data_IF_323597564318
#
_entry.id   IF_323597564318
#
_cell.length_a   1.000
_cell.length_b   1.000
_cell.length_c   1.000
_cell.angle_alpha   90.00
_cell.angle_beta   90.00
_cell.angle_gamma   90.00
#
_symmetry.space_group_name_H-M   'P 1'
#
loop_
_entity.id
_entity.type
_entity.pdbx_description
1 polymer ?
#
# COMPACT_ATOMS: atom_id res chain seq x y z
N UNK A 1 -76.58 35.15 -10.34
CA UNK A 1 -75.72 34.76 -8.90
C UNK A 1 -74.03 33.85 -9.74
N UNK A 2 -72.98 34.12 -8.93
CA UNK A 2 -72.12 33.71 -9.90
C UNK A 2 -72.18 32.95 -9.20
N UNK A 3 -71.87 31.49 -10.67
CA UNK A 3 -71.44 29.95 -9.76
C UNK A 3 -69.97 29.85 -9.76
N UNK A 4 -69.35 30.02 -8.08
CA UNK A 4 -67.70 29.85 -8.06
C UNK A 4 -67.89 28.43 -8.30
N UNK A 5 -66.53 28.31 -9.45
CA UNK A 5 -65.54 27.31 -9.26
C UNK A 5 -65.11 26.60 -8.53
N UNK A 6 -65.50 25.28 -8.29
CA UNK A 6 -65.06 24.21 -7.36
C UNK A 6 -63.07 24.73 -7.19
N UNK A 7 -63.08 24.94 -6.45
CA UNK A 7 -62.07 24.95 -5.51
C UNK A 7 -60.59 23.70 -6.26
N UNK A 8 -59.77 23.70 -6.89
CA UNK A 8 -58.89 22.59 -7.44
C UNK A 8 -57.73 21.67 -6.25
N UNK A 9 -59.24 20.97 -5.36
CA UNK A 9 -58.24 20.31 -4.50
C UNK A 9 -57.12 19.28 -4.62
N UNK A 10 -57.29 18.80 -5.86
CA UNK A 10 -55.80 18.66 -5.84
C UNK A 10 -54.67 19.21 -6.03
N UNK A 11 -55.13 20.48 -6.52
CA UNK A 11 -53.78 21.58 -6.76
C UNK A 11 -53.52 21.82 -5.32
N UNK A 12 -54.59 22.25 -4.51
CA UNK A 12 -54.20 22.66 -2.81
C UNK A 12 -53.32 21.66 -2.20
N UNK A 13 -54.23 20.34 -2.57
CA UNK A 13 -53.20 19.05 -1.96
C UNK A 13 -51.85 18.79 -2.68
N UNK A 14 -51.56 18.87 -3.67
CA UNK A 14 -50.07 19.46 -4.37
C UNK A 14 -49.13 20.21 -3.65
N UNK A 15 -50.16 21.57 -3.30
CA UNK A 15 -49.24 22.61 -2.85
C UNK A 15 -49.27 22.75 -1.70
N UNK A 16 -49.96 21.99 -0.70
CA UNK A 16 -50.04 21.69 0.88
C UNK A 16 -48.83 20.78 1.16
N UNK A 17 -48.84 19.33 0.23
CA UNK A 17 -47.64 18.57 0.43
C UNK A 17 -46.55 19.01 0.12
N UNK A 18 -46.15 20.20 -0.87
CA UNK A 18 -45.06 20.98 -1.23
C UNK A 18 -44.58 21.81 -0.65
N UNK A 19 -45.63 22.30 0.26
CA UNK A 19 -44.88 23.28 1.43
C UNK A 19 -45.24 22.83 2.58
N UNK A 20 -45.52 21.54 3.09
CA UNK A 20 -45.27 21.24 3.78
C UNK A 20 -44.22 20.27 4.27
N UNK A 21 -43.83 19.61 2.92
CA UNK A 21 -42.91 18.49 2.30
C UNK A 21 -41.47 19.41 2.28
N UNK A 22 -41.26 20.29 2.29
CA UNK A 22 -40.02 20.90 2.48
C UNK A 22 -38.94 20.55 2.87
N UNK A 23 -39.19 20.38 4.53
CA UNK A 23 -38.52 19.50 5.12
C UNK A 23 -37.77 18.08 4.82
N UNK A 24 -39.39 16.98 4.64
CA UNK A 24 -38.15 15.80 4.23
C UNK A 24 -37.75 15.81 2.76
N UNK A 25 -38.23 16.75 2.08
CA UNK A 25 -37.39 17.34 0.82
C UNK A 25 -36.06 17.43 0.94
N UNK A 26 -36.21 18.35 1.50
CA UNK A 26 -34.62 18.84 2.34
C UNK A 26 -33.21 17.32 2.94
N UNK A 27 -33.94 16.86 3.51
CA UNK A 27 -33.66 15.57 3.90
C UNK A 27 -33.06 14.68 3.27
N UNK A 28 -34.27 14.33 1.93
CA UNK A 28 -33.86 12.81 0.94
C UNK A 28 -32.91 13.63 0.31
N UNK A 29 -32.47 15.44 -0.17
CA UNK A 29 -31.71 15.12 -1.15
C UNK A 29 -30.06 15.55 -0.09
N UNK A 30 -30.47 15.58 1.09
CA UNK A 30 -29.08 15.77 1.65
C UNK A 30 -28.72 14.35 1.83
N UNK A 31 -29.50 12.66 2.07
CA UNK A 31 -29.35 11.81 1.85
C UNK A 31 -28.34 11.18 0.55
N UNK A 32 -28.87 11.87 -0.18
CA UNK A 32 -28.70 11.28 -1.55
C UNK A 32 -27.22 12.39 -1.77
N UNK A 33 -27.28 13.26 -1.33
CA UNK A 33 -25.64 13.53 -1.30
C UNK A 33 -24.72 13.33 -0.63
N UNK A 34 -24.48 12.87 0.57
CA UNK A 34 -24.07 11.85 1.19
C UNK A 34 -23.80 10.21 0.84
N UNK A 35 -25.36 9.36 0.30
CA UNK A 35 -25.05 8.58 -0.33
C UNK A 35 -23.84 8.79 -1.72
N UNK A 36 -24.00 9.61 -2.75
CA UNK A 36 -22.95 10.32 -3.75
C UNK A 36 -21.60 10.50 -2.82
N UNK A 37 -21.30 11.31 -1.73
CA UNK A 37 -20.40 11.67 -1.38
C UNK A 37 -19.33 10.53 -0.76
N UNK A 38 -19.95 9.23 -0.32
CA UNK A 38 -19.85 7.89 0.61
C UNK A 38 -19.01 7.57 -1.01
N UNK A 39 -20.03 7.05 -1.99
CA UNK A 39 -19.11 7.09 -3.71
C UNK A 39 -17.93 7.40 -4.10
N UNK A 40 -17.58 8.72 -3.88
CA UNK A 40 -17.15 9.63 -4.39
C UNK A 40 -15.76 9.53 -3.59
N UNK A 41 -15.63 9.55 -2.16
CA UNK A 41 -14.85 9.17 -1.06
C UNK A 41 -14.02 8.26 -1.36
N UNK A 42 -14.81 6.78 -1.81
CA UNK A 42 -14.70 4.97 -1.89
C UNK A 42 -13.58 5.03 -2.84
N UNK A 43 -13.62 5.87 -4.08
CA UNK A 43 -13.54 6.01 -5.43
C UNK A 43 -12.12 6.55 -5.16
N UNK A 44 -12.04 7.83 -4.65
CA UNK A 44 -10.87 8.15 -4.39
C UNK A 44 -9.69 7.23 -3.08
N UNK A 45 -10.65 7.30 -2.19
CA UNK A 45 -9.79 6.41 -1.78
C UNK A 45 -8.85 5.30 -1.87
N UNK A 46 -9.54 4.34 -3.03
CA UNK A 46 -8.99 3.53 -4.12
C UNK A 46 -7.58 4.15 -4.92
N UNK A 47 -8.39 5.01 -5.75
CA UNK A 47 -7.46 5.55 -6.31
C UNK A 47 -5.88 5.89 -5.42
N UNK A 48 -5.93 6.60 -4.30
CA UNK A 48 -5.12 7.12 -3.32
C UNK A 48 -4.57 5.51 -2.55
N UNK A 49 -4.80 4.94 -2.42
CA UNK A 49 -4.27 3.55 -2.22
C UNK A 49 -3.35 2.69 -2.73
N UNK A 50 -3.95 2.82 -4.23
CA UNK A 50 -3.23 2.30 -5.50
C UNK A 50 -1.54 3.08 -5.64
N UNK A 51 -1.88 3.84 -5.75
CA UNK A 51 -0.57 5.19 -5.53
C UNK A 51 0.61 4.84 -4.72
N UNK A 52 0.06 4.53 -3.42
CA UNK A 52 0.49 4.14 -2.34
C UNK A 52 1.37 2.96 -2.19
N UNK A 53 0.34 1.90 -3.02
CA UNK A 53 0.64 0.46 -2.98
C UNK A 53 1.61 0.20 -4.22
N UNK A 54 1.88 0.93 -5.09
CA UNK A 54 2.94 0.87 -5.86
C UNK A 54 4.01 1.40 -5.39
N UNK A 55 4.09 2.36 -4.41
CA UNK A 55 5.45 3.11 -3.85
C UNK A 55 5.72 1.45 -3.11
N UNK A 56 4.89 0.91 -2.28
CA UNK A 56 5.51 0.21 -1.17
C UNK A 56 6.02 -1.12 -1.78
N UNK A 57 5.79 -1.51 -3.27
CA UNK A 57 6.20 -2.49 -4.04
C UNK A 57 7.45 -2.51 -4.32
N UNK A 58 7.96 -1.05 -4.88
CA UNK A 58 9.06 -0.84 -5.46
C UNK A 58 10.05 -0.66 -4.40
N UNK A 59 9.77 -0.38 -3.18
CA UNK A 59 10.47 -0.63 -1.97
C UNK A 59 10.34 -1.99 -1.27
N UNK A 60 9.89 -2.54 -1.54
CA UNK A 60 9.79 -4.41 -1.75
C UNK A 60 10.80 -4.97 -2.24
N UNK A 61 10.27 -4.06 -3.56
CA UNK A 61 11.37 -5.07 -4.54
C UNK A 61 12.99 -4.61 -4.46
N UNK A 62 13.42 -2.99 -4.21
CA UNK A 62 14.81 -3.04 -3.66
C UNK A 62 15.15 -3.53 -2.24
N UNK A 63 14.57 -3.94 -1.39
CA UNK A 63 14.87 -4.41 -0.37
C UNK A 63 15.17 -6.26 -0.40
N UNK A 64 14.83 -6.08 -1.38
CA UNK A 64 14.86 -8.04 -2.03
C UNK A 64 16.04 -8.05 -2.83
N UNK A 65 16.62 -7.30 -3.67
CA UNK A 65 17.74 -6.60 -4.40
C UNK A 65 19.02 -6.80 -3.12
N UNK A 66 18.28 -5.88 -2.23
CA UNK A 66 19.86 -5.94 -1.23
C UNK A 66 20.07 -6.56 -0.66
N UNK A 67 18.92 -7.38 0.00
CA UNK A 67 19.47 -8.88 0.70
C UNK A 67 19.96 -9.93 -0.14
N UNK A 68 19.96 -10.15 -1.81
CA UNK A 68 20.45 -10.74 -2.51
C UNK A 68 21.83 -10.55 -2.71
N UNK A 69 21.96 -9.11 -3.20
CA UNK A 69 23.65 -8.36 -2.98
C UNK A 69 24.62 -8.68 -1.93
N UNK A 70 23.90 -8.69 -0.68
CA UNK A 70 24.71 -9.09 0.89
C UNK A 70 24.84 -10.42 1.04
N UNK A 71 23.57 -11.28 0.44
CA UNK A 71 24.19 -12.65 0.46
C UNK A 71 24.83 -13.23 -0.83
N UNK A 72 25.34 -12.49 -1.69
CA UNK A 72 26.19 -12.69 -2.97
C UNK A 72 27.95 -12.28 -2.17
N UNK A 73 27.64 -11.19 -1.47
CA UNK A 73 28.96 -10.26 -1.17
C UNK A 73 29.76 -11.29 0.18
N UNK A 74 28.51 -11.82 0.90
CA UNK A 74 29.23 -12.64 2.00
C UNK A 74 29.29 -13.75 1.77
N UNK A 75 28.87 -14.85 0.35
CA UNK A 75 29.30 -15.64 -0.13
C UNK A 75 30.69 -15.37 -1.09
N UNK A 76 30.74 -14.13 -1.80
CA UNK A 76 32.36 -13.93 -2.04
C UNK A 76 33.63 -13.55 -1.01
N UNK A 77 32.70 -13.55 0.20
CA UNK A 77 34.11 -12.92 1.07
C UNK A 77 34.29 -13.86 2.10
N UNK A 78 33.28 -14.89 2.04
CA UNK A 78 33.28 -15.95 3.17
C UNK A 78 34.65 -17.09 2.90
N UNK A 79 36.08 -16.41 3.13
CA UNK A 79 37.26 -17.43 2.89
C UNK A 79 37.80 -18.24 1.76
N UNK A 80 36.83 -18.76 0.73
CA UNK A 80 37.46 -19.46 -0.32
C UNK A 80 37.58 -18.75 -1.38
N UNK A 81 37.62 -17.16 -1.38
CA UNK A 81 38.71 -16.48 -2.82
C UNK A 81 40.15 -16.82 -1.34
N UNK A 82 40.47 -16.11 -0.83
CA UNK A 82 41.44 -15.83 -0.23
C UNK A 82 41.89 -17.04 -0.14
N UNK A 83 41.90 -18.16 0.41
CA UNK A 83 42.06 -19.78 0.72
C UNK A 83 42.50 -20.11 -0.83
N UNK A 84 41.73 -19.98 -2.01
CA UNK A 84 41.93 -20.31 -3.26
C UNK A 84 43.25 -19.64 -4.11
N UNK A 85 43.08 -18.17 -4.00
CA UNK A 85 44.49 -17.68 -4.44
C UNK A 85 45.80 -17.68 -3.67
N UNK A 86 45.50 -17.94 -2.06
CA UNK A 86 47.02 -18.46 -1.26
C UNK A 86 47.21 -19.69 -1.81
N UNK A 87 46.24 -20.63 -1.99
CA UNK A 87 46.97 -21.42 -2.25
C UNK A 87 47.37 -21.83 -3.73
N UNK A 88 47.07 -21.21 -4.56
CA UNK A 88 47.21 -20.85 -6.30
C UNK A 88 48.50 -20.25 -6.42
N UNK A 89 48.18 -18.94 -6.19
CA UNK A 89 49.78 -18.10 -6.18
C UNK A 89 50.34 -17.83 -5.62
N UNK A 90 50.23 -18.78 -3.95
CA UNK A 90 51.33 -18.49 -3.09
C UNK A 90 51.94 -20.22 -2.57
N UNK A 91 51.52 -21.18 -3.96
CA UNK A 91 51.80 -22.68 -3.80
C UNK A 91 51.55 -23.21 -1.93
N UNK A 92 50.89 -22.49 -1.59
CA UNK A 92 50.09 -22.91 0.01
C UNK A 92 50.29 -23.65 0.54
N UNK A 93 51.09 -24.93 0.59
CA UNK A 93 50.39 -25.99 1.28
C UNK A 93 50.08 -26.24 2.85
N UNK A 94 49.12 -27.17 3.23
CA UNK A 94 48.59 -27.39 4.30
C UNK A 94 50.08 -28.16 5.13
N UNK A 95 50.46 -27.60 6.18
CA UNK A 95 51.32 -28.20 6.92
C UNK A 95 50.79 -29.72 7.57
N UNK A 96 51.94 -31.20 7.04
CA UNK A 96 51.68 -31.84 7.71
C UNK A 96 52.03 -31.66 9.66
N UNK A 97 51.31 -32.87 9.66
CA UNK A 97 50.70 -33.13 11.26
C UNK A 97 52.45 -32.66 12.07
N UNK A 98 53.40 -33.22 11.52
CA UNK A 98 55.10 -33.73 11.93
C UNK A 98 55.74 -32.08 11.62
N UNK A 99 55.09 -31.09 11.59
CA UNK A 99 55.98 -29.91 11.34
C UNK A 99 55.19 -28.83 11.88
N UNK A 100 54.23 -28.58 12.81
CA UNK A 100 53.91 -28.32 13.74
C UNK A 100 54.09 -27.34 14.59
N UNK A 101 54.41 -26.53 14.72
CA UNK A 101 54.98 -25.77 15.87
C UNK A 101 53.91 -24.54 16.81
N UNK A 102 53.25 -26.23 18.00
CA UNK A 102 52.42 -24.98 18.86
C UNK A 102 53.34 -23.98 20.13
N UNK A 103 53.04 -22.58 19.60
CA UNK A 103 53.16 -21.50 20.27
C UNK A 103 52.61 -21.26 21.53
N UNK A 104 52.45 -22.07 22.71
CA UNK A 104 51.87 -21.40 24.20
C UNK A 104 52.19 -20.31 24.44
N UNK A 105 51.19 -19.19 24.15
CA UNK A 105 51.09 -17.62 24.84
C UNK A 105 50.79 -17.65 26.12
N UNK A 106 51.86 -17.79 27.32
CA UNK A 106 51.64 -17.46 28.39
C UNK A 106 51.05 -16.10 29.33
#
# INVERSE_FOLDING_TARGET
MPRQSPPNLAKLIALDLLTVGRVPLLFLVLIFSCAMGVVFMTHHTRQAISEKDQAFMERERLDNEWRNLILEETALAEHSRVQQLARKDLEMKRPDSDKEVVINLK
#
